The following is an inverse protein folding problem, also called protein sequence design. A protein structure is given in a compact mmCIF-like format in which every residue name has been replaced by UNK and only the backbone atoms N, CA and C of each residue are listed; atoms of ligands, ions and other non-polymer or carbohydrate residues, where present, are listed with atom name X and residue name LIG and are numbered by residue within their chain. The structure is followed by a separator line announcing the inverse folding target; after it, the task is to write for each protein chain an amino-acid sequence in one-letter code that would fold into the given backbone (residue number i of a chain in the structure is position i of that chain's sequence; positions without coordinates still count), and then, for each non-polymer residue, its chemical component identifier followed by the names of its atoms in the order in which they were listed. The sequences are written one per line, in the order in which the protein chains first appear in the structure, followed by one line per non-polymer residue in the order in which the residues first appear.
data_IF_805978984292
#
_entry.id   IF_805978984292
#
_cell.length_a   1.000
_cell.length_b   1.000
_cell.length_c   1.000
_cell.angle_alpha   90.00
_cell.angle_beta   90.00
_cell.angle_gamma   90.00
#
_symmetry.space_group_name_H-M   'P 1'
#
loop_
_entity.id
_entity.type
_entity.pdbx_description
1 polymer ?
#
# COMPACT_ATOMS: atom_id res chain seq x y z
N UNK A 1 -16.47 -20.33 19.11
CA UNK A 1 -17.43 -19.27 20.40
C UNK A 1 -17.96 -18.05 19.16
N UNK A 2 -19.24 -17.92 18.39
CA UNK A 2 -19.34 -17.09 17.56
C UNK A 2 -20.18 -16.08 18.70
N UNK A 3 -19.32 -14.94 18.92
CA UNK A 3 -20.23 -13.54 19.41
C UNK A 3 -20.61 -13.06 17.92
N UNK A 4 -21.96 -13.13 17.85
CA UNK A 4 -22.86 -11.90 17.09
C UNK A 4 -22.82 -10.55 17.76
N UNK A 5 -21.88 -9.50 17.23
CA UNK A 5 -22.32 -8.13 17.58
C UNK A 5 -23.99 -8.23 16.91
N UNK A 6 -24.40 -8.01 17.38
CA UNK A 6 -26.47 -7.38 16.88
C UNK A 6 -26.40 -6.33 16.97
N UNK A 7 -26.35 -5.91 16.13
CA UNK A 7 -26.82 -4.05 16.06
C UNK A 7 -27.88 -4.13 17.30
N UNK A 8 -27.37 -2.89 17.62
CA UNK A 8 -28.21 -2.03 19.07
C UNK A 8 -29.38 -1.76 18.24
N UNK A 9 -30.63 -2.09 18.90
CA UNK A 9 -32.20 -2.14 19.01
C UNK A 9 -32.74 -0.51 19.09
N UNK A 10 -32.43 0.05 17.99
CA UNK A 10 -32.55 1.69 18.45
C UNK A 10 -33.76 1.39 19.34
N UNK A 11 -33.87 1.73 20.68
CA UNK A 11 -34.87 2.20 21.35
C UNK A 11 -35.54 3.14 20.76
N UNK A 12 -37.60 2.81 20.44
CA UNK A 12 -38.30 3.66 19.91
C UNK A 12 -38.66 5.26 21.08
N UNK A 13 -38.05 4.68 22.17
CA UNK A 13 -38.10 6.10 22.91
C UNK A 13 -37.91 7.39 22.96
N UNK A 14 -37.46 7.68 21.85
CA UNK A 14 -37.55 9.09 22.10
C UNK A 14 -37.32 9.66 20.27
N UNK A 15 -38.12 9.68 18.93
CA UNK A 15 -38.36 10.10 18.15
C UNK A 15 -38.73 11.35 18.23
N UNK A 16 -37.79 12.44 17.79
CA UNK A 16 -38.46 13.83 17.55
C UNK A 16 -39.64 14.17 17.02
N UNK A 17 -40.58 15.12 17.45
CA UNK A 17 -41.75 15.56 16.43
C UNK A 17 -41.48 16.57 15.85
N UNK A 18 -40.71 16.36 14.97
CA UNK A 18 -40.28 17.30 13.28
C UNK A 18 -41.46 17.54 12.59
N UNK A 19 -42.22 16.45 12.28
CA UNK A 19 -43.49 16.20 11.63
C UNK A 19 -44.53 15.58 12.44
N UNK A 20 -46.25 15.84 12.71
CA UNK A 20 -47.20 15.54 12.47
C UNK A 20 -47.51 14.00 13.16
N UNK A 21 -46.88 13.05 13.84
CA UNK A 21 -46.63 11.89 14.22
C UNK A 21 -47.57 10.81 12.78
N UNK A 22 -49.05 11.36 13.40
CA UNK A 22 -50.13 10.74 13.01
C UNK A 22 -50.70 11.01 11.51
N UNK A 23 -50.26 11.71 10.34
CA UNK A 23 -50.14 12.49 9.56
C UNK A 23 -49.39 11.66 8.85
N UNK A 24 -50.02 11.23 7.23
CA UNK A 24 -49.33 10.69 6.40
C UNK A 24 -48.81 11.41 5.45
N UNK A 25 -47.70 11.06 5.16
CA UNK A 25 -47.09 11.73 3.67
C UNK A 25 -46.78 10.67 2.39
N UNK A 26 -46.91 11.28 1.08
CA UNK A 26 -47.40 10.50 -0.12
C UNK A 26 -46.02 10.88 -0.68
N UNK A 27 -44.74 10.20 -1.00
CA UNK A 27 -43.12 10.32 -1.94
C UNK A 27 -43.98 9.43 -3.13
N UNK A 28 -44.05 10.65 -4.33
CA UNK A 28 -43.73 9.62 -5.52
C UNK A 28 -42.46 9.49 -5.96
N UNK A 29 -41.55 8.38 -5.72
CA UNK A 29 -40.05 8.01 -6.48
C UNK A 29 -40.52 7.11 -7.61
N UNK A 30 -39.87 7.95 -8.78
CA UNK A 30 -39.82 7.29 -10.32
C UNK A 30 -41.50 6.69 -10.32
N UNK A 31 -41.68 6.11 -10.62
CA UNK A 31 -42.80 5.01 -10.96
C UNK A 31 -43.87 4.47 -9.95
N UNK A 32 -43.42 4.63 -8.99
CA UNK A 32 -44.08 4.28 -7.63
C UNK A 32 -44.44 5.45 -6.74
N UNK A 33 -45.66 5.08 -5.74
CA UNK A 33 -46.25 5.89 -4.63
C UNK A 33 -45.73 5.34 -3.47
N UNK A 34 -45.06 5.70 -2.70
CA UNK A 34 -45.11 5.29 -1.31
C UNK A 34 -45.76 6.43 0.01
N UNK A 35 -46.36 5.73 1.13
CA UNK A 35 -46.89 6.55 1.98
C UNK A 35 -45.77 6.37 3.24
N UNK A 36 -45.84 7.21 4.07
CA UNK A 36 -45.35 7.54 5.61
C UNK A 36 -46.32 8.03 6.32
N UNK A 37 -46.20 7.70 8.10
CA UNK A 37 -46.20 8.69 8.80
C UNK A 37 -45.16 9.94 9.14
N UNK A 38 -46.12 10.80 9.77
CA UNK A 38 -44.76 11.45 10.67
C UNK A 38 -43.92 11.21 11.60
N UNK A 39 -44.07 10.57 12.07
CA UNK A 39 -43.38 9.71 13.11
C UNK A 39 -42.05 8.53 11.88
N UNK A 40 -42.64 8.22 11.29
CA UNK A 40 -41.62 7.18 10.40
C UNK A 40 -40.45 8.53 9.53
N UNK A 41 -40.91 9.62 9.37
CA UNK A 41 -39.81 10.27 8.61
C UNK A 41 -39.06 11.58 9.52
N UNK A 42 -40.01 11.19 10.62
CA UNK A 42 -38.77 11.68 11.98
C UNK A 42 -38.12 10.66 12.50
N UNK A 43 -37.94 10.17 12.43
CA UNK A 43 -37.14 9.25 12.88
C UNK A 43 -35.21 9.27 12.57
N UNK A 44 -35.35 9.55 11.75
CA UNK A 44 -34.13 10.08 11.01
C UNK A 44 -34.03 11.53 10.66
N UNK A 45 -34.79 12.57 11.43
CA UNK A 45 -35.03 13.61 11.26
C UNK A 45 -33.97 14.13 12.06
N UNK A 46 -33.31 15.53 11.27
CA UNK A 46 -33.79 16.92 10.14
C UNK A 46 -33.31 16.09 9.11
N UNK A 47 -34.05 15.98 8.34
CA UNK A 47 -33.77 15.15 6.90
C UNK A 47 -34.33 16.19 5.59
N UNK A 48 -34.12 15.82 4.35
CA UNK A 48 -34.80 16.32 2.84
C UNK A 48 -36.35 16.04 3.55
N UNK A 49 -36.87 15.13 3.65
CA UNK A 49 -38.07 15.10 4.03
C UNK A 49 -38.71 15.79 4.87
N UNK A 50 -38.31 16.03 6.49
CA UNK A 50 -38.62 16.54 7.35
C UNK A 50 -38.67 18.29 7.27
N UNK A 51 -37.35 18.72 6.40
CA UNK A 51 -37.26 20.03 5.91
C UNK A 51 -38.20 20.73 4.54
N UNK A 52 -38.72 19.31 4.23
CA UNK A 52 -39.35 19.84 2.81
C UNK A 52 -40.57 20.12 3.47
N UNK A 53 -41.49 18.88 4.24
CA UNK A 53 -42.78 18.97 4.14
C UNK A 53 -43.15 20.04 5.82
N UNK A 54 -42.39 20.41 6.38
CA UNK A 54 -42.20 21.45 7.63
C UNK A 54 -42.31 23.19 6.87
N UNK A 55 -41.52 23.30 5.43
CA UNK A 55 -41.59 23.99 4.88
C UNK A 55 -42.93 24.22 3.76
N UNK A 56 -43.33 23.10 3.77
CA UNK A 56 -44.79 22.94 2.73
C UNK A 56 -46.19 22.46 4.05
N UNK A 57 -46.30 23.17 4.38
CA UNK A 57 -47.42 22.69 5.51
C UNK A 57 -48.82 22.45 4.92
N UNK A 58 -49.11 22.92 3.76
CA UNK A 58 -50.43 22.51 3.13
C UNK A 58 -49.99 21.40 2.02
N UNK A 59 -49.04 20.71 1.88
CA UNK A 59 -48.90 19.68 0.67
C UNK A 59 -48.46 18.65 1.52
N UNK A 60 -49.00 18.17 1.48
CA UNK A 60 -48.75 16.21 1.91
C UNK A 60 -48.20 15.46 0.75
N UNK A 61 -47.87 15.76 -0.27
CA UNK A 61 -47.57 15.15 -1.15
C UNK A 61 -45.51 15.46 -1.90
N UNK A 62 -44.97 14.60 -2.64
CA UNK A 62 -43.62 15.43 -2.72
C UNK A 62 -43.11 14.18 -3.93
N UNK A 63 -42.58 14.74 -5.31
CA UNK A 63 -42.38 13.62 -6.23
C UNK A 63 -40.65 14.06 -6.68
N UNK A 64 -39.96 12.80 -6.79
CA UNK A 64 -38.29 12.68 -6.43
C UNK A 64 -38.21 11.45 -7.77
N UNK A 65 -37.13 12.18 -8.63
CA UNK A 65 -36.54 10.88 -9.38
C UNK A 65 -35.33 10.01 -8.87
N UNK A 66 -35.92 9.23 -8.59
CA UNK A 66 -34.87 8.42 -7.82
C UNK A 66 -35.36 6.86 -7.81
N UNK A 67 -34.60 6.09 -7.39
CA UNK A 67 -35.20 4.70 -7.96
C UNK A 67 -35.85 4.03 -6.81
N UNK A 68 -37.42 2.80 -7.08
CA UNK A 68 -38.32 3.16 -6.16
C UNK A 68 -37.41 1.85 -5.63
N UNK A 69 -36.58 1.10 -6.18
CA UNK A 69 -35.73 -0.06 -5.48
C UNK A 69 -35.38 0.23 -4.27
N UNK A 70 -34.58 0.83 -4.10
CA UNK A 70 -33.56 1.59 -3.25
C UNK A 70 -34.71 2.16 -2.21
N UNK A 71 -35.38 3.02 -2.38
CA UNK A 71 -35.91 3.81 -1.45
C UNK A 71 -37.06 2.83 -1.24
N UNK A 72 -37.41 1.57 -1.29
CA UNK A 72 -38.24 1.13 -0.56
C UNK A 72 -37.13 0.22 0.55
N UNK A 73 -36.19 0.54 0.95
CA UNK A 73 -35.18 -0.14 1.70
C UNK A 73 -35.04 1.05 2.83
N UNK A 74 -34.92 2.34 2.18
CA UNK A 74 -35.24 3.30 2.82
C UNK A 74 -36.52 3.55 3.77
N UNK A 75 -37.68 3.48 3.33
CA UNK A 75 -38.51 3.23 4.10
C UNK A 75 -38.42 2.03 5.41
N UNK A 76 -38.44 1.18 4.57
CA UNK A 76 -38.43 -0.38 5.86
C UNK A 76 -37.58 0.49 7.28
N UNK A 77 -36.46 1.05 6.86
CA UNK A 77 -35.62 2.00 7.70
C UNK A 77 -35.71 3.00 8.78
N UNK A 78 -36.63 4.01 7.98
CA UNK A 78 -37.36 4.63 8.30
C UNK A 78 -38.90 4.38 9.29
N UNK A 79 -39.08 3.32 9.32
CA UNK A 79 -40.11 2.32 9.63
C UNK A 79 -39.57 1.59 11.00
N UNK A 80 -38.27 1.52 11.28
CA UNK A 80 -37.52 0.70 12.15
C UNK A 80 -37.33 -0.61 12.02
N UNK A 81 -36.93 -0.95 10.68
CA UNK A 81 -36.92 -2.58 10.49
C UNK A 81 -35.51 -2.35 10.14
N UNK A 82 -34.87 -3.49 10.48
CA UNK A 82 -33.50 -3.67 10.39
C UNK A 82 -33.39 -3.68 8.49
N UNK A 83 -31.51 -3.13 7.75
CA UNK A 83 -31.86 -3.06 6.27
C UNK A 83 -30.96 -4.04 6.33
N UNK A 84 -31.18 -5.25 5.37
CA UNK A 84 -30.22 -6.14 4.81
C UNK A 84 -29.42 -5.83 3.57
N UNK A 85 -28.10 -5.77 2.86
CA UNK A 85 -27.15 -5.43 2.52
C UNK A 85 -26.46 -6.66 1.68
N UNK A 86 -26.83 -7.24 1.00
CA UNK A 86 -27.09 -8.56 0.36
C UNK A 86 -25.41 -8.22 -1.02
N UNK A 87 -24.93 -6.55 -1.66
CA UNK A 87 -24.71 -6.94 -2.75
C UNK A 87 -23.61 -5.64 -2.87
N UNK A 88 -22.86 -5.30 -3.51
CA UNK A 88 -22.69 -4.09 -3.68
C UNK A 88 -23.33 -3.17 -4.00
N UNK A 89 -23.80 -3.23 -5.16
CA UNK A 89 -25.06 -2.56 -6.23
C UNK A 89 -26.09 -1.41 -4.81
N UNK A 90 -26.51 -2.70 -4.06
CA UNK A 90 -27.56 -2.46 -2.74
C UNK A 90 -26.87 -1.43 -1.89
N UNK A 91 -25.43 -1.29 -1.35
CA UNK A 91 -24.79 -0.85 -0.20
C UNK A 91 -24.26 0.83 -0.82
N UNK A 92 -23.67 0.71 -2.55
CA UNK A 92 -23.43 1.72 -2.79
C UNK A 92 -24.59 2.44 -3.18
N UNK A 93 -25.86 2.04 -3.83
CA UNK A 93 -26.82 2.50 -4.23
C UNK A 93 -27.48 3.49 -2.54
N UNK A 94 -27.69 2.52 -1.74
CA UNK A 94 -28.23 3.11 -0.37
C UNK A 94 -27.24 3.77 -0.11
N UNK A 95 -25.68 4.14 -0.09
CA UNK A 95 -25.10 5.42 0.77
C UNK A 95 -25.42 6.40 0.16
N UNK A 96 -25.33 6.33 -1.22
CA UNK A 96 -25.59 7.12 -2.11
C UNK A 96 -26.83 8.07 -1.76
N UNK A 97 -27.81 7.26 -1.90
CA UNK A 97 -29.55 7.69 -1.08
C UNK A 97 -29.60 8.22 -0.16
N UNK A 98 -28.97 8.09 0.87
CA UNK A 98 -29.01 8.31 2.06
C UNK A 98 -28.27 9.62 2.29
N UNK A 99 -26.98 10.06 1.50
CA UNK A 99 -26.85 11.20 1.71
C UNK A 99 -27.08 11.95 0.80
N UNK A 100 -28.15 11.87 0.12
CA UNK A 100 -28.93 12.61 -0.78
C UNK A 100 -30.52 13.07 -0.07
N UNK A 101 -31.16 12.31 0.85
CA UNK A 101 -32.09 12.71 1.60
C UNK A 101 -31.52 13.49 2.94
N UNK A 102 -30.00 13.40 3.42
CA UNK A 102 -29.87 13.54 4.33
C UNK A 102 -30.03 12.95 5.58
N UNK A 103 -30.16 11.30 5.34
CA UNK A 103 -30.71 10.54 6.38
C UNK A 103 -29.15 10.42 8.07
N UNK A 104 -28.62 10.83 8.70
CA UNK A 104 -27.35 11.05 8.88
C UNK A 104 -26.91 9.98 9.73
N UNK A 105 -28.29 9.21 10.27
CA UNK A 105 -27.99 8.40 11.21
C UNK A 105 -28.17 6.62 10.19
N UNK A 106 -28.98 6.55 9.69
CA UNK A 106 -28.68 5.60 8.53
C UNK A 106 -27.59 5.58 7.40
N UNK A 107 -26.65 7.04 6.65
CA UNK A 107 -25.51 6.72 6.42
C UNK A 107 -24.51 6.83 7.27
N UNK A 108 -24.32 6.73 9.03
CA UNK A 108 -23.41 7.13 9.69
C UNK A 108 -23.48 5.45 9.74
N UNK A 109 -24.78 4.20 10.07
CA UNK A 109 -24.80 2.73 10.13
C UNK A 109 -24.12 2.45 9.31
N UNK A 110 -24.38 2.92 8.12
CA UNK A 110 -24.14 2.31 6.66
C UNK A 110 -22.23 2.20 6.53
N UNK A 111 -21.86 3.24 6.90
CA UNK A 111 -20.12 3.25 6.78
C UNK A 111 -19.51 2.51 7.97
N UNK A 112 -20.55 2.10 8.88
CA UNK A 112 -19.52 1.09 10.14
C UNK A 112 -19.91 -0.27 9.64
N UNK A 113 -21.08 -0.84 8.62
CA UNK A 113 -21.33 -1.77 8.34
C UNK A 113 -20.09 -2.52 6.81
N UNK A 114 -19.84 -3.62 6.69
CA UNK A 114 -18.22 -4.09 5.74
C UNK A 114 -19.35 -3.48 4.23
N UNK A 115 -17.84 -2.76 3.88
CA UNK A 115 -18.00 -2.50 2.54
C UNK A 115 -18.39 -3.98 1.70
N UNK A 116 -19.26 -3.80 1.04
CA UNK A 116 -19.23 -4.79 0.07
C UNK A 116 -18.70 -4.75 -1.21
N UNK A 117 -17.68 -5.34 -1.48
CA UNK A 117 -17.03 -4.98 -3.17
C UNK A 117 -16.70 -6.12 -3.77
N UNK A 118 -16.94 -6.17 -5.20
CA UNK A 118 -17.26 -6.97 -6.05
C UNK A 118 -15.27 -7.26 -6.25
N UNK A 119 -14.75 -8.25 -6.63
CA UNK A 119 -13.87 -8.64 -6.99
C UNK A 119 -13.32 -9.98 -8.12
N UNK A 120 -13.33 -9.59 -8.97
CA UNK A 120 -13.47 -10.80 -10.02
C UNK A 120 -14.38 -11.31 -10.01
N UNK A 121 -15.82 -10.88 -9.98
CA UNK A 121 -17.17 -11.75 -9.94
C UNK A 121 -17.36 -12.09 -8.41
N UNK A 122 -16.25 -12.33 -7.60
CA UNK A 122 -16.95 -12.72 -6.25
C UNK A 122 -17.41 -11.21 -5.04
N UNK A 123 -17.91 -11.50 -4.68
CA UNK A 123 -18.21 -10.57 -3.55
C UNK A 123 -17.13 -10.73 -2.00
N UNK A 124 -16.97 -9.97 -1.39
CA UNK A 124 -16.15 -10.00 -0.35
C UNK A 124 -16.90 -8.67 0.55
N UNK A 125 -16.66 -9.46 1.91
CA UNK A 125 -16.93 -8.18 2.81
C UNK A 125 -15.93 -7.66 3.32
N UNK A 126 -15.45 -5.94 3.37
CA UNK A 126 -14.31 -5.56 3.57
C UNK A 126 -14.93 -4.61 5.02
N UNK A 127 -14.49 -4.94 6.52
CA UNK A 127 -14.51 -3.84 7.06
C UNK A 127 -13.82 -2.22 7.10
N UNK A 128 -14.44 -1.03 7.34
CA UNK A 128 -13.10 -0.67 6.90
C UNK A 128 -11.83 -0.29 8.05
N UNK A 129 -11.86 -0.82 8.94
CA UNK A 129 -10.89 -0.81 9.78
C UNK A 129 -9.71 -1.95 8.87
N UNK A 130 -10.02 -2.97 8.21
CA UNK A 130 -9.31 -4.08 7.81
C UNK A 130 -8.16 -3.12 6.80
N UNK A 131 -8.56 -2.03 5.98
CA UNK A 131 -7.85 -1.13 4.98
C UNK A 131 -7.24 -0.22 5.70
N UNK A 132 -7.47 0.15 6.97
CA UNK A 132 -7.02 1.92 7.67
C UNK A 132 -5.70 1.26 8.38
N UNK A 133 -4.77 0.29 7.60
CA UNK A 133 -3.58 0.70 8.73
C UNK A 133 -2.37 1.27 7.65
N UNK A 134 -1.67 1.18 8.80
CA UNK A 134 -0.20 2.07 7.78
C UNK A 134 0.23 1.52 6.52
N UNK A 135 0.14 2.57 5.53
CA UNK A 135 1.17 1.86 4.20
C UNK A 135 0.01 1.80 3.46
N UNK A 136 -1.16 1.23 4.12
CA UNK A 136 -2.48 0.50 3.19
C UNK A 136 -3.82 1.16 3.21
N UNK A 137 -3.54 2.79 3.49
CA UNK A 137 -4.62 3.90 3.61
C UNK A 137 -3.93 5.03 3.33
N UNK A 138 -4.89 5.72 2.43
CA UNK A 138 -5.62 5.58 1.21
C UNK A 138 -5.29 4.57 0.06
N UNK A 139 -6.11 3.56 0.31
CA UNK A 139 -6.26 2.46 -1.09
C UNK A 139 -7.31 2.33 -2.04
N UNK A 140 -7.80 1.80 -2.77
CA UNK A 140 -8.41 1.97 -4.03
C UNK A 140 -9.81 1.65 -3.30
N UNK A 141 -9.81 0.83 -2.47
CA UNK A 141 -11.87 1.17 -2.04
C UNK A 141 -11.79 2.69 -1.30
N UNK A 142 -11.02 3.04 -0.72
CA UNK A 142 -11.43 4.21 0.46
C UNK A 142 -11.31 5.21 -0.80
N UNK A 143 -10.41 5.57 -1.73
CA UNK A 143 -10.58 6.33 -2.39
C UNK A 143 -11.86 5.79 -3.42
N UNK A 144 -12.37 4.78 -3.69
CA UNK A 144 -13.78 5.21 -4.51
C UNK A 144 -15.15 5.12 -3.82
N UNK A 145 -14.81 4.77 -2.37
CA UNK A 145 -16.47 4.78 -0.76
C UNK A 145 -16.25 6.50 -1.01
N UNK A 146 -14.57 7.45 -1.05
CA UNK A 146 -14.56 8.85 -0.65
C UNK A 146 -15.02 9.32 -2.06
N UNK A 147 -14.87 9.17 -2.87
CA UNK A 147 -15.46 9.97 -4.55
C UNK A 147 -17.13 9.58 -4.37
N UNK A 148 -17.54 8.46 -4.24
CA UNK A 148 -19.05 8.15 -4.19
C UNK A 148 -19.65 9.52 -3.06
N UNK A 149 -19.13 9.58 -2.32
CA UNK A 149 -19.82 9.89 -1.08
C UNK A 149 -20.04 11.19 -1.68
N UNK A 150 -18.41 11.88 -2.24
CA UNK A 150 -18.58 13.15 -3.17
C UNK A 150 -19.42 13.89 -4.15
N UNK A 151 -19.02 12.59 -4.99
CA UNK A 151 -20.18 12.96 -6.64
C UNK A 151 -20.40 11.55 -6.72
N UNK A 152 -21.75 10.65 -6.39
CA UNK A 152 -22.80 10.21 -6.96
C UNK A 152 -22.21 9.50 -8.37
N UNK A 153 -22.44 10.26 -9.60
CA UNK A 153 -22.24 10.32 -10.85
C UNK A 153 -20.82 9.98 -11.34
N UNK A 154 -19.76 10.22 -10.92
CA UNK A 154 -18.27 9.53 -11.36
C UNK A 154 -18.42 8.12 -11.93
N UNK A 155 -18.33 8.05 -12.75
CA UNK A 155 -17.98 6.85 -13.69
C UNK A 155 -16.61 6.60 -13.03
N UNK A 156 -16.35 5.25 -12.37
CA UNK A 156 -15.44 4.72 -12.18
C UNK A 156 -14.34 4.21 -13.43
N UNK A 157 -13.64 5.06 -14.38
CA UNK A 157 -12.75 4.38 -15.00
C UNK A 157 -12.22 3.72 -14.74
N UNK A 158 -12.18 2.59 -13.79
CA UNK A 158 -10.85 1.47 -12.86
C UNK A 158 -10.45 0.67 -14.47
N UNK A 159 -9.09 0.84 -15.07
CA UNK A 159 -8.93 -0.04 -16.15
C UNK A 159 -9.44 -1.61 -15.37
N UNK A 160 -9.99 -2.38 -15.92
CA UNK A 160 -10.32 -3.88 -15.84
C UNK A 160 -8.93 -4.49 -15.99
N UNK A 161 -7.91 -4.52 -14.79
CA UNK A 161 -7.13 -5.26 -14.71
C UNK A 161 -7.69 -7.02 -14.29
N UNK A 162 -7.21 -8.09 -14.83
CA UNK A 162 -7.95 -8.98 -14.69
C UNK A 162 -7.92 -9.68 -13.01
N UNK A 163 -8.80 -9.23 -12.31
CA UNK A 163 -8.75 -9.13 -10.93
C UNK A 163 -8.99 -10.69 -10.63
N UNK A 164 -8.47 -11.27 -9.83
CA UNK A 164 -7.72 -12.37 -9.17
C UNK A 164 -8.41 -12.50 -8.05
N UNK A 165 -9.73 -13.22 -7.75
CA UNK A 165 -10.27 -13.46 -6.30
C UNK A 165 -9.51 -13.96 -4.99
N UNK A 166 -9.08 -15.14 -6.08
CA UNK A 166 -8.34 -16.00 -4.95
C UNK A 166 -6.78 -15.31 -4.34
N UNK A 167 -6.67 -14.33 -5.42
CA UNK A 167 -4.90 -13.61 -4.30
C UNK A 167 -5.58 -12.27 -3.81
N UNK A 168 -6.91 -11.65 -4.11
CA UNK A 168 -7.32 -10.95 -3.46
C UNK A 168 -7.74 -11.06 -1.89
N UNK A 169 -8.47 -12.76 -1.94
CA UNK A 169 -8.57 -13.56 -0.65
C UNK A 169 -7.71 -13.67 0.38
N UNK A 170 -6.72 -13.72 -0.04
CA UNK A 170 -4.83 -14.07 0.53
C UNK A 170 -4.61 -12.46 0.56
N UNK A 171 -4.69 -11.73 0.41
CA UNK A 171 -4.55 -10.11 0.78
C UNK A 171 -5.39 -9.83 1.75
N UNK A 172 -6.78 -10.20 1.63
CA UNK A 172 -7.02 -9.99 2.91
C UNK A 172 -6.94 -10.73 4.05
N UNK A 173 -6.69 -11.70 3.74
CA UNK A 173 -5.88 -12.99 5.33
C UNK A 173 -4.62 -12.16 5.55
N UNK A 174 -3.92 -10.97 4.72
CA UNK A 174 -2.87 -10.86 5.46
C UNK A 174 -2.98 -8.74 5.71
N UNK A 175 -3.67 -8.71 5.41
CA UNK A 175 -4.86 -7.15 5.88
C UNK A 175 -5.20 -7.27 7.55
N UNK A 176 -5.71 -8.63 7.74
CA UNK A 176 -5.97 -8.86 8.88
C UNK A 176 -4.61 -9.05 9.81
N UNK A 177 -3.62 -9.09 9.58
CA UNK A 177 -2.33 -9.48 10.26
C UNK A 177 -1.95 -10.67 10.35
N UNK A 178 -2.36 -11.62 9.39
CA UNK A 178 -2.29 -12.90 9.03
C UNK A 178 -1.07 -12.81 8.31
N UNK A 179 -0.17 -14.04 8.50
CA UNK A 179 0.97 -14.37 7.32
C UNK A 179 0.54 -15.05 6.30
N UNK A 180 0.76 -14.91 5.04
CA UNK A 180 0.21 -15.21 3.67
C UNK A 180 1.58 -16.17 3.50
N UNK A 181 0.88 -17.09 3.33
CA UNK A 181 1.80 -18.17 2.97
C UNK A 181 2.55 -18.52 1.45
N UNK A 182 3.67 -18.26 1.01
CA UNK A 182 4.43 -17.67 -0.43
C UNK A 182 4.60 -19.49 -0.84
N UNK A 183 3.96 -19.73 -1.95
CA UNK A 183 3.79 -20.96 -2.77
C UNK A 183 5.10 -21.23 -3.87
N UNK A 184 5.30 -19.89 -3.89
CA UNK A 184 6.81 -19.60 -5.12
C UNK A 184 6.91 -18.31 -5.13
N UNK A 185 7.80 -18.05 -6.00
CA UNK A 185 8.44 -16.53 -6.51
C UNK A 185 7.42 -16.20 -7.22
N UNK A 186 7.15 -16.75 -8.34
CA UNK A 186 5.69 -16.26 -9.09
C UNK A 186 4.26 -16.10 -8.25
N UNK A 187 4.30 -16.36 -7.04
CA UNK A 187 2.86 -16.38 -6.56
C UNK A 187 3.27 -15.40 -5.46
N UNK A 188 4.72 -14.71 -4.94
CA UNK A 188 4.72 -13.32 -4.28
C UNK A 188 4.82 -12.79 -5.61
N UNK A 189 5.52 -12.55 -6.56
CA UNK A 189 5.28 -11.83 -7.95
C UNK A 189 3.70 -11.03 -7.84
N UNK A 190 3.32 -12.25 -7.85
CA UNK A 190 1.13 -11.54 -8.51
C UNK A 190 0.51 -11.25 -6.80
N UNK A 191 1.33 -11.77 -6.19
CA UNK A 191 0.62 -10.97 -4.56
C UNK A 191 1.06 -9.65 -4.67
N UNK A 192 2.20 -9.20 -4.70
CA UNK A 192 3.02 -7.56 -4.97
C UNK A 192 2.11 -6.78 -6.05
N UNK A 193 1.95 -7.59 -7.50
CA UNK A 193 1.10 -6.88 -8.54
C UNK A 193 -0.36 -6.53 -7.94
N UNK A 194 -0.46 -7.24 -7.19
CA UNK A 194 -2.17 -6.84 -6.82
C UNK A 194 -2.04 -5.82 -5.81
N UNK A 195 -1.03 -5.91 -4.89
CA UNK A 195 -1.03 -5.17 -3.69
C UNK A 195 -0.68 -3.49 -4.42
N UNK A 196 0.36 -3.52 -5.08
CA UNK A 196 0.46 -2.14 -6.28
C UNK A 196 -1.31 -1.28 -6.65
N UNK A 197 -2.21 -2.43 -7.48
CA UNK A 197 -3.03 -2.16 -7.80
C UNK A 197 -3.91 -1.51 -6.98
N UNK A 198 -4.55 -2.37 -5.51
CA UNK A 198 -5.53 -1.83 -4.53
C UNK A 198 -4.25 -0.65 -4.01
N UNK A 199 -3.39 -0.41 -4.31
CA UNK A 199 -2.73 0.52 -3.24
C UNK A 199 -2.64 -0.24 -1.35
N UNK A 200 -1.75 -1.27 -1.33
CA UNK A 200 -1.79 -2.16 0.03
C UNK A 200 -0.20 -1.79 -0.05
N UNK A 201 0.28 -0.96 0.37
CA UNK A 201 1.88 -0.75 0.20
C UNK A 201 2.77 -1.06 1.77
N UNK A 202 1.94 -1.23 2.23
CA UNK A 202 2.13 -1.33 3.67
C UNK A 202 2.34 -2.97 3.69
N UNK A 203 1.58 -3.93 3.44
CA UNK A 203 1.41 -5.35 2.47
C UNK A 203 2.22 -6.05 1.66
N UNK A 204 2.18 -4.97 0.95
CA UNK A 204 3.42 -4.88 -0.41
C UNK A 204 4.94 -5.12 0.14
N UNK A 205 5.41 -4.22 1.40
CA UNK A 205 6.64 -4.18 1.75
C UNK A 205 6.74 -5.27 2.71
N UNK A 206 5.76 -6.08 3.14
CA UNK A 206 5.67 -7.26 4.09
C UNK A 206 6.13 -8.73 3.12
N UNK A 207 5.45 -8.42 2.19
CA UNK A 207 5.78 -9.61 1.03
C UNK A 207 7.12 -9.32 0.05
N UNK A 208 7.86 -8.23 0.05
CA UNK A 208 9.05 -8.08 -0.19
C UNK A 208 10.33 -9.08 0.60
N UNK A 209 10.75 -10.09 -0.17
CA UNK A 209 12.28 -10.67 0.04
C UNK A 209 12.80 -10.15 0.79
N UNK A 210 13.36 -10.58 1.61
CA UNK A 210 14.50 -9.61 2.61
C UNK A 210 14.90 -10.66 3.66
N UNK A 211 16.09 -10.70 4.16
CA UNK A 211 16.56 -11.47 5.09
C UNK A 211 17.03 -10.38 6.76
N UNK A 212 16.42 -10.75 7.27
CA UNK A 212 17.25 -10.29 8.56
C UNK A 212 18.39 -11.29 9.45
N UNK A 213 19.65 -10.62 9.88
CA UNK A 213 20.40 -11.32 10.78
C UNK A 213 21.19 -10.40 11.38
N UNK A 214 21.60 -11.24 12.70
CA UNK A 214 22.20 -10.53 13.82
C UNK A 214 23.57 -11.13 13.00
N UNK A 215 24.71 -10.01 12.96
CA UNK A 215 25.83 -9.87 12.57
C UNK A 215 26.98 -10.30 13.67
N UNK A 216 27.22 -11.22 14.08
CA UNK A 216 28.27 -11.88 14.92
C UNK A 216 29.41 -11.02 15.70
N UNK A 217 30.00 -10.65 15.16
CA UNK A 217 31.21 -9.57 15.06
C UNK A 217 31.01 -8.48 15.39
N UNK A 218 29.74 -7.90 15.14
CA UNK A 218 29.61 -6.54 15.54
C UNK A 218 28.45 -6.39 16.28
N UNK A 219 27.36 -7.48 16.44
CA UNK A 219 26.44 -7.97 17.24
C UNK A 219 25.16 -6.87 16.83
N UNK A 220 25.38 -5.63 15.96
CA UNK A 220 24.37 -5.34 15.08
C UNK A 220 23.09 -6.02 14.18
N UNK A 221 22.31 -5.51 14.23
CA UNK A 221 21.66 -6.35 12.86
C UNK A 221 21.39 -5.80 11.61
N UNK A 222 21.63 -6.32 10.67
CA UNK A 222 21.67 -6.80 9.16
C UNK A 222 20.26 -6.80 8.59
N UNK A 223 19.84 -6.32 7.65
CA UNK A 223 19.19 -6.10 6.53
C UNK A 223 19.31 -6.73 5.12
N UNK A 224 19.22 -8.04 4.65
CA UNK A 224 19.73 -8.21 3.01
C UNK A 224 18.57 -7.82 2.43
N UNK A 225 18.59 -7.32 1.32
CA UNK A 225 17.22 -6.45 0.09
C UNK A 225 17.84 -6.43 -1.07
N UNK A 226 17.42 -6.81 -1.77
CA UNK A 226 17.58 -6.18 -3.29
C UNK A 226 17.08 -5.10 -3.72
N UNK A 227 18.13 -4.64 -4.68
CA UNK A 227 18.00 -2.98 -4.76
C UNK A 227 17.02 -2.70 -5.22
N UNK A 228 16.36 -3.52 -5.93
CA UNK A 228 15.26 -2.65 -6.75
C UNK A 228 13.64 -2.55 -5.58
N UNK A 229 14.07 -3.54 -4.45
CA UNK A 229 12.86 -2.89 -3.35
C UNK A 229 13.44 -1.95 -2.40
N UNK A 230 14.31 -1.49 -2.39
CA UNK A 230 15.06 -0.55 -1.58
C UNK A 230 14.02 0.89 -1.49
N UNK A 231 12.96 1.59 -0.27
CA UNK A 231 12.72 2.48 -0.63
C UNK A 231 14.05 3.76 -0.08
N UNK A 232 14.21 4.88 -0.68
CA UNK A 232 14.94 5.95 -0.18
C UNK A 232 14.51 6.64 0.77
N UNK A 233 12.93 6.95 1.09
CA UNK A 233 12.33 6.95 2.62
C UNK A 233 12.88 6.18 3.68
N UNK A 234 13.39 5.13 3.54
CA UNK A 234 13.54 4.03 4.79
C UNK A 234 15.09 3.96 4.96
N UNK A 235 15.86 4.59 4.15
CA UNK A 235 17.22 4.92 3.82
C UNK A 235 17.81 5.95 5.46
N UNK A 236 19.17 5.29 6.23
CA UNK A 236 19.53 6.34 7.22
C UNK A 236 20.86 6.40 6.94
N UNK A 237 21.61 7.71 6.95
CA UNK A 237 22.84 7.87 7.02
C UNK A 237 22.87 8.67 8.55
N UNK A 238 23.73 8.32 9.51
CA UNK A 238 23.89 8.80 10.87
C UNK A 238 24.70 10.37 10.67
N UNK A 239 25.95 10.17 9.72
CA UNK A 239 26.99 10.69 9.17
C UNK A 239 26.68 12.17 7.81
N UNK A 240 25.44 11.87 7.70
CA UNK A 240 25.48 13.29 6.64
C UNK A 240 24.78 14.57 7.27
N UNK A 241 24.51 14.29 8.96
CA UNK A 241 23.66 15.77 9.43
C UNK A 241 24.74 16.04 10.78
N UNK A 242 26.00 15.13 10.60
CA UNK A 242 26.53 15.60 12.05
C UNK A 242 28.02 16.67 11.20
N UNK A 243 28.27 17.76 11.97
CA UNK A 243 29.54 18.55 11.82
C UNK A 243 30.93 17.25 11.95
N UNK A 244 31.46 17.31 11.00
CA UNK A 244 32.83 16.75 10.40
C UNK A 244 33.59 17.07 11.70
N UNK A 245 33.64 15.70 12.96
CA UNK A 245 34.53 16.24 13.78
C UNK A 245 35.62 14.99 13.69
N UNK A 246 36.71 15.16 13.00
CA UNK A 246 37.78 14.69 12.96
C UNK A 246 37.87 12.79 13.57
N UNK A 247 37.43 12.31 13.09
CA UNK A 247 37.26 11.04 13.05
C UNK A 247 36.67 10.52 11.59
N UNK A 248 37.44 9.99 10.88
CA UNK A 248 36.70 9.89 9.40
C UNK A 248 36.70 8.59 9.46
N UNK A 249 34.99 7.68 9.94
CA UNK A 249 34.38 6.47 10.00
C UNK A 249 33.47 6.47 9.39
N UNK A 250 33.60 5.67 8.24
CA UNK A 250 32.93 5.09 7.48
C UNK A 250 31.87 4.68 8.28
N UNK A 251 30.42 5.28 8.17
CA UNK A 251 29.67 4.63 9.02
C UNK A 251 28.47 3.98 7.61
N UNK A 252 28.26 2.49 8.50
CA UNK A 252 27.16 1.81 7.81
C UNK A 252 25.88 2.69 7.39
N UNK A 253 25.26 2.49 5.99
CA UNK A 253 23.93 3.01 5.79
C UNK A 253 23.26 2.03 6.70
N UNK A 254 22.16 2.37 6.86
CA UNK A 254 21.00 2.01 7.66
C UNK A 254 19.84 1.96 6.68
N UNK A 255 18.75 0.87 6.95
CA UNK A 255 17.69 0.66 6.51
C UNK A 255 16.75 0.00 6.97
N UNK A 256 15.26 0.59 7.23
CA UNK A 256 14.07 -0.20 7.78
C UNK A 256 13.23 0.47 7.08
N UNK A 257 12.53 -1.01 6.66
CA UNK A 257 11.37 -0.65 5.84
C UNK A 257 10.09 0.13 5.94
N UNK A 258 9.53 0.72 5.03
CA UNK A 258 8.46 1.27 5.17
C UNK A 258 7.54 0.54 5.89
N UNK A 259 6.31 1.36 6.88
CA UNK A 259 5.41 0.80 7.50
C UNK A 259 5.60 -0.48 8.17
N UNK A 260 6.44 -1.25 8.14
CA UNK A 260 6.48 -2.15 8.85
C UNK A 260 7.45 -2.52 9.74
N UNK A 261 8.68 -2.25 9.61
CA UNK A 261 9.85 -2.00 10.61
C UNK A 261 9.67 -0.97 11.95
N UNK A 262 8.40 -0.01 11.79
CA UNK A 262 8.55 0.86 12.80
C UNK A 262 9.70 1.66 13.20
N UNK A 263 10.33 2.39 12.37
CA UNK A 263 11.29 2.96 12.77
C UNK A 263 12.69 2.02 13.37
N UNK A 264 12.86 0.76 13.43
CA UNK A 264 13.99 0.03 13.74
C UNK A 264 14.52 -0.13 12.30
N UNK A 265 15.76 0.98 12.70
CA UNK A 265 17.00 0.56 11.84
C UNK A 265 17.96 -0.36 11.83
N UNK A 266 17.93 -0.88 10.72
CA UNK A 266 19.28 -2.32 10.74
C UNK A 266 20.58 -2.10 9.76
N UNK A 267 21.58 -2.56 9.66
CA UNK A 267 22.86 -2.18 8.74
C UNK A 267 22.67 -2.88 7.01
N UNK A 268 22.44 -2.30 6.12
CA UNK A 268 21.80 -2.53 4.94
C UNK A 268 23.04 -3.18 4.13
N UNK A 269 22.25 -4.13 3.82
CA UNK A 269 23.36 -5.00 2.81
C UNK A 269 22.50 -5.41 1.60
N UNK A 270 23.10 -4.59 0.76
CA UNK A 270 22.38 -4.23 -0.89
C UNK A 270 22.58 -5.64 -1.59
N UNK A 271 21.81 -6.47 -1.84
CA UNK A 271 21.86 -7.72 -3.03
C UNK A 271 21.76 -7.17 -3.86
N UNK A 272 22.51 -7.58 -5.11
CA UNK A 272 22.52 -6.72 -6.66
C UNK A 272 22.51 -8.13 -7.31
N UNK A 273 21.42 -8.32 -8.28
CA UNK A 273 20.85 -9.29 -9.31
C UNK A 273 20.54 -8.71 -10.91
N UNK A 274 21.65 -8.29 -10.95
CA UNK A 274 21.49 -7.96 -12.35
C UNK A 274 23.02 -8.33 -13.22
N UNK A 275 22.17 -8.52 -14.51
CA UNK A 275 23.80 -8.44 -15.93
C UNK A 275 24.35 -7.21 -16.35
N UNK A 276 23.61 -5.70 -15.72
CA UNK A 276 24.02 -4.49 -15.66
C UNK A 276 25.11 -4.30 -14.68
N UNK A 277 25.39 -5.24 -14.07
CA UNK A 277 26.55 -5.00 -12.72
C UNK A 277 27.74 -5.77 -12.93
N UNK A 278 29.52 -4.96 -13.35
CA UNK A 278 30.79 -5.37 -13.41
C UNK A 278 31.34 -5.03 -11.81
N UNK A 279 31.89 -5.91 -11.34
CA UNK A 279 33.59 -5.98 -10.77
C UNK A 279 34.54 -5.78 -11.80
N UNK A 280 35.23 -4.20 -11.54
CA UNK A 280 36.21 -4.08 -12.48
C UNK A 280 37.31 -4.33 -11.16
N UNK A 281 38.11 -4.80 -11.40
CA UNK A 281 39.51 -4.70 -10.61
C UNK A 281 40.89 -4.06 -10.71
N UNK A 282 41.33 -3.50 -10.66
CA UNK A 282 42.72 -2.34 -11.25
C UNK A 282 43.59 -3.15 -10.40
N UNK A 283 44.47 -3.73 -10.95
CA UNK A 283 45.18 -4.50 -10.22
C UNK A 283 46.87 -3.71 -10.30
N UNK A 284 46.54 -2.79 -10.95
CA UNK A 284 47.99 -1.99 -10.98
C UNK A 284 47.68 -0.83 -9.90
N UNK A 285 46.34 -0.50 -10.21
CA UNK A 285 46.37 0.51 -9.32
C UNK A 285 45.44 0.29 -7.67
N UNK A 286 45.68 -0.84 -7.80
CA UNK A 286 45.21 -1.67 -6.39
C UNK A 286 43.64 -0.91 -6.11
N UNK A 287 42.74 -0.65 -7.28
CA UNK A 287 41.12 -0.45 -6.47
C UNK A 287 40.22 -1.37 -7.20
N UNK A 288 39.23 -1.01 -6.66
CA UNK A 288 38.16 -1.95 -7.18
C UNK A 288 36.79 -1.08 -7.67
N UNK A 289 36.36 -1.13 -8.40
CA UNK A 289 34.84 -0.29 -8.95
C UNK A 289 34.18 -1.05 -8.89
N UNK A 290 32.54 -1.05 -8.37
CA UNK A 290 31.60 -1.62 -9.23
C UNK A 290 31.12 -0.46 -10.51
N UNK A 291 30.92 -0.91 -11.71
CA UNK A 291 30.84 -0.31 -12.94
C UNK A 291 28.94 -0.82 -13.00
N UNK A 292 28.07 -0.12 -13.11
CA UNK A 292 26.39 -0.26 -12.94
C UNK A 292 26.33 0.75 -14.26
N UNK A 293 25.22 -0.14 -14.96
CA UNK A 293 24.67 0.44 -16.28
C UNK A 293 23.59 0.60 -16.54
N UNK A 294 22.80 0.65 -17.36
CA UNK A 294 21.27 0.82 -17.69
C UNK A 294 19.98 0.97 -16.59
N UNK A 295 19.29 0.31 -16.42
CA UNK A 295 18.44 1.02 -15.34
C UNK A 295 18.65 0.45 -14.22
N UNK A 296 19.28 -0.60 -13.37
CA UNK A 296 20.14 -0.53 -12.42
C UNK A 296 20.65 0.81 -11.99
N UNK A 297 21.42 1.07 -12.82
CA UNK A 297 22.74 2.34 -12.56
C UNK A 297 21.35 3.56 -12.02
N UNK A 298 19.97 3.53 -12.83
CA UNK A 298 19.33 4.61 -12.51
C UNK A 298 18.66 4.62 -11.32
N UNK A 299 18.45 3.46 -10.89
CA UNK A 299 17.63 2.95 -9.32
C UNK A 299 19.16 2.92 -8.53
N UNK A 300 19.94 2.74 -8.68
CA UNK A 300 20.81 2.40 -7.28
C UNK A 300 21.18 3.97 -7.53
N UNK A 301 21.86 4.78 -8.51
CA UNK A 301 22.23 6.18 -8.13
C UNK A 301 20.68 7.34 -7.24
N UNK A 302 19.46 6.64 -7.61
CA UNK A 302 18.57 6.96 -6.76
C UNK A 302 18.65 6.49 -5.17
N UNK A 303 18.94 5.72 -4.49
CA UNK A 303 19.20 4.89 -3.40
C UNK A 303 20.32 6.07 -3.09
N UNK A 304 22.07 5.71 -3.95
CA UNK A 304 23.02 6.52 -3.14
C UNK A 304 22.91 8.14 -2.94
N UNK A 305 22.07 8.73 -4.18
CA UNK A 305 22.31 9.86 -3.89
C UNK A 305 21.19 10.51 -2.37
N UNK A 306 20.93 9.93 -1.91
CA UNK A 306 20.20 10.11 -0.53
C UNK A 306 21.43 9.57 0.79
N UNK A 307 22.13 9.00 0.41
CA UNK A 307 23.38 8.43 1.71
C UNK A 307 24.37 8.58 1.22
N UNK A 308 25.40 8.93 0.12
CA UNK A 308 26.52 9.16 -0.36
C UNK A 308 26.55 10.25 -1.31
N UNK A 309 27.46 10.88 -1.62
CA UNK A 309 27.96 11.58 -2.82
C UNK A 309 29.40 10.96 -3.42
N UNK A 310 29.61 9.75 -2.94
CA UNK A 310 31.09 9.47 -2.72
C UNK A 310 30.51 8.50 -4.15
N UNK A 311 30.43 8.94 -5.46
CA UNK A 311 30.15 7.89 -6.79
C UNK A 311 30.27 9.06 -8.21
N UNK A 312 30.49 8.22 -9.06
CA UNK A 312 30.53 8.98 -10.36
C UNK A 312 29.34 8.63 -11.16
N UNK A 313 28.67 9.15 -11.59
CA UNK A 313 27.56 9.62 -12.76
C UNK A 313 27.98 10.14 -13.95
N UNK A 314 28.12 9.13 -15.18
CA UNK A 314 28.38 9.52 -16.31
C UNK A 314 27.02 9.44 -17.39
N UNK A 315 26.64 9.88 -18.72
CA UNK A 315 25.83 10.25 -19.55
C UNK A 315 26.41 9.89 -20.73
N UNK A 316 27.45 8.34 -21.34
CA UNK A 316 27.69 8.31 -22.69
C UNK A 316 27.04 7.61 -23.46
N UNK A 317 27.04 8.63 -24.60
CA UNK A 317 25.75 8.01 -25.78
C UNK A 317 24.24 7.97 -25.35
N UNK A 318 24.20 8.32 -24.67
CA UNK A 318 22.53 7.96 -23.84
C UNK A 318 22.50 6.93 -23.28
N UNK A 319 23.65 6.06 -22.56
CA UNK A 319 23.36 4.90 -21.64
C UNK A 319 24.14 5.77 -20.40
N UNK A 320 23.26 5.54 -19.21
CA UNK A 320 23.75 5.88 -17.91
C UNK A 320 24.61 5.12 -17.60
N UNK A 321 25.72 5.43 -16.79
CA UNK A 321 26.86 4.33 -16.03
C UNK A 321 27.06 5.10 -14.88
N UNK A 322 26.97 4.15 -13.77
CA UNK A 322 27.69 4.80 -12.07
C UNK A 322 28.61 3.92 -11.70
N UNK A 323 29.87 4.72 -11.67
CA UNK A 323 30.67 4.21 -10.84
C UNK A 323 30.77 4.11 -9.47
N UNK A 324 30.91 2.85 -8.56
CA UNK A 324 31.22 2.98 -7.17
C UNK A 324 32.66 2.38 -6.67
N UNK A 325 33.17 3.27 -6.27
CA UNK A 325 34.39 2.68 -5.61
C UNK A 325 34.23 1.71 -4.00
N UNK A 326 34.94 0.37 -4.25
CA UNK A 326 34.35 -0.18 -2.83
C UNK A 326 35.86 -0.58 -2.45
N UNK A 327 35.51 -0.79 -1.39
CA UNK A 327 36.53 -1.87 -0.57
C UNK A 327 36.17 -3.19 -0.46
N UNK A 328 37.23 -4.07 -0.71
CA UNK A 328 37.90 -5.19 -0.40
C UNK A 328 38.23 -5.85 0.31
N UNK A 329 38.91 -5.15 1.45
CA UNK A 329 39.14 -5.63 2.30
C UNK A 329 38.43 -6.79 3.12
N UNK A 330 39.28 -7.65 3.34
CA UNK A 330 38.76 -8.66 3.90
C UNK A 330 37.57 -9.12 3.54
N UNK A 331 36.98 -9.12 2.04
CA UNK A 331 36.27 -10.05 1.53
C UNK A 331 36.70 -11.25 1.69
N UNK A 332 35.50 -12.32 1.66
CA UNK A 332 35.40 -13.95 1.24
C UNK A 332 34.57 -14.08 0.13
N UNK A 333 34.88 -15.16 -0.59
CA UNK A 333 33.72 -15.01 -2.13
C UNK A 333 34.00 -16.96 -2.30
N UNK A 334 33.09 -17.06 -3.15
CA UNK A 334 33.59 -18.03 -3.80
C UNK A 334 33.44 -17.69 -5.49
N UNK A 335 34.91 -18.34 -6.19
CA UNK A 335 34.68 -18.31 -7.36
C UNK A 335 35.23 -19.71 -8.17
N UNK A 336 33.90 -19.64 -9.11
CA UNK A 336 34.11 -20.82 -10.00
C UNK A 336 33.70 -21.88 -9.20
N UNK A 337 33.00 -22.07 -7.65
CA UNK A 337 32.89 -23.00 -6.70
C UNK A 337 33.47 -23.15 -5.64
N UNK A 338 35.11 -22.05 -5.82
CA UNK A 338 35.90 -22.57 -4.86
C UNK A 338 35.57 -21.44 -3.53
N UNK A 339 35.65 -22.00 -2.59
CA UNK A 339 36.00 -21.11 -1.35
C UNK A 339 37.26 -20.39 -1.59
N UNK A 340 36.89 -18.64 -1.21
CA UNK A 340 38.32 -18.09 -1.56
C UNK A 340 38.71 -17.66 0.36
N UNK A 341 40.01 -17.67 0.62
CA UNK A 341 40.23 -17.26 1.79
C UNK A 341 40.52 -15.60 1.79
N UNK A 342 40.07 -15.05 2.97
CA UNK A 342 39.93 -13.68 3.01
C UNK A 342 41.20 -12.78 2.90
N UNK A 343 40.44 -11.90 2.35
CA UNK A 343 41.26 -10.58 1.47
C UNK A 343 41.83 -11.29 -0.07
N UNK A 344 41.44 -12.35 -0.80
CA UNK A 344 41.72 -12.86 -1.81
C UNK A 344 42.27 -11.74 -2.72
N UNK A 345 40.80 -10.82 -2.91
CA UNK A 345 40.78 -9.89 -4.10
C UNK A 345 42.36 -9.42 -3.68
N UNK A 346 42.70 -9.19 -2.74
CA UNK A 346 44.28 -8.14 -2.35
C UNK A 346 45.04 -8.96 -3.00
N UNK A 347 45.28 -10.30 -2.80
CA UNK A 347 46.11 -11.33 -3.40
C UNK A 347 46.40 -11.37 -4.61
N UNK A 348 45.10 -11.72 -4.96
CA UNK A 348 44.71 -11.51 -6.77
C UNK A 348 45.67 -10.37 -7.09
N UNK A 349 45.06 -9.24 -7.16
CA UNK A 349 46.14 -7.84 -6.74
C UNK A 349 47.86 -7.84 -7.54
N UNK A 350 47.87 -8.66 -6.00
CA UNK A 350 49.43 -8.53 -6.03
C UNK A 350 50.03 -9.53 -7.04
N UNK A 351 49.62 -10.73 -7.19
CA UNK A 351 50.01 -11.75 -8.08
C UNK A 351 49.71 -11.16 -9.49
N UNK A 352 49.05 -10.62 -9.95
CA UNK A 352 48.52 -10.06 -11.03
C UNK A 352 50.05 -9.19 -11.88
N UNK A 353 49.79 -8.47 -10.66
CA UNK A 353 51.03 -7.25 -10.69
C UNK A 353 52.76 -7.98 -11.03
N UNK A 354 53.10 -8.84 -10.02
CA UNK A 354 54.28 -10.12 -10.31
C UNK A 354 54.41 -10.49 -11.96
N UNK A 355 52.85 -10.72 -12.52
CA UNK A 355 52.92 -11.45 -13.52
C UNK A 355 53.17 -10.49 -14.95
N UNK A 356 52.65 -8.97 -14.72
CA UNK A 356 52.83 -8.63 -15.32
C UNK A 356 54.32 -7.75 -16.03
N UNK A 357 54.68 -7.51 -14.20
CA UNK A 357 56.44 -7.15 -14.77
C UNK A 357 57.36 -8.35 -15.61
N UNK A 358 57.04 -9.36 -14.74
CA UNK A 358 57.88 -10.17 -15.46
C UNK A 358 57.52 -10.56 -17.26
N UNK A 359 56.29 -10.29 -17.53
CA UNK A 359 56.09 -10.53 -18.48
C UNK A 359 56.12 -8.89 -19.96
N UNK A 360 56.61 -8.04 -18.97
CA UNK A 360 56.91 -7.09 -19.42
C UNK A 360 58.76 -6.87 -19.41
N UNK A 361 59.30 -7.76 -18.46
CA UNK A 361 60.81 -7.85 -18.81
C UNK A 361 60.76 -8.88 -20.03
N UNK A 362 60.02 -9.91 -20.40
CA UNK A 362 60.51 -10.89 -21.30
C UNK A 362 60.12 -10.34 -23.03
N UNK A 363 59.46 -9.21 -22.98
CA UNK A 363 59.02 -8.37 -24.16
C UNK A 363 60.25 -7.10 -24.56
N UNK A 364 61.34 -7.34 -23.57
CA UNK A 364 62.58 -6.40 -23.73
C UNK A 364 63.75 -7.08 -23.77
N UNK A 365 63.83 -8.50 -24.20
CA UNK A 365 65.20 -8.80 -24.64
C UNK A 365 64.22 -9.59 -25.82
#
# INVERSE_FOLDING_TARGET
MSSGRTAESISRQNIPQLLPHGEIYTINIGDKTFQLSGESLSFDGPSFFTDYFCANRNTKSITINRSPKVFKKICMYLQGYAIQIGNEYDYVHLLVDAAYYRLQKLKRGLVMEPMMVSVGGETFKIYTETLNSPGNSPNYFTLIHSTLMGNPFMENNTKHFEQKPQLFKELLYGLHGHSIHIKSDLHRRDLIEECEYYRFFGLKQRLIKHQIRTNPFTNTEEITINHTDIKVSGLLNDTMDSIIGLNNSFTVVKYSRPYVDEGIYRDLVIQLESSEVNLMINTSLKFCNLLVYGETCMQLKKILSKVSDDYVYEQVDGMSKLIVLIQTADSVGKLNGMTMDKGWINTLMDLMQIVMKTAHFQRKD
#
